data_IF_192012098363
#
_entry.id   IF_192012098363
#
_cell.length_a   1.000
_cell.length_b   1.000
_cell.length_c   1.000
_cell.angle_alpha   90.00
_cell.angle_beta   90.00
_cell.angle_gamma   90.00
#
_symmetry.space_group_name_H-M   'P 1'
#
loop_
_entity.id
_entity.type
_entity.pdbx_description
1 polymer ?
#
# COMPACT_ATOMS: atom_id res chain seq x y z
N UNK A 1 -2.44 5.09 3.07
CA UNK A 1 -3.01 5.08 2.21
C UNK A 1 -3.11 3.45 1.76
N UNK A 2 -4.45 3.15 0.77
CA UNK A 2 -3.95 1.90 0.29
C UNK A 2 -4.87 2.02 -0.63
N UNK A 3 -3.86 2.04 -1.96
CA UNK A 3 -3.91 2.45 -3.44
C UNK A 3 -4.55 1.07 -4.27
N UNK A 4 -4.83 1.32 -5.27
CA UNK A 4 -5.04 -0.35 -6.34
C UNK A 4 -6.47 -0.33 -7.26
N UNK A 5 -6.27 -0.63 -8.47
CA UNK A 5 -6.84 -0.69 -9.39
C UNK A 5 -8.22 -1.88 -9.26
N UNK A 6 -7.90 -2.44 -8.73
CA UNK A 6 -9.20 -3.97 -8.11
C UNK A 6 -9.73 -3.34 -6.56
N UNK A 7 -10.70 -3.18 -6.80
CA UNK A 7 -11.62 -2.64 -5.32
C UNK A 7 -11.72 -3.69 -4.78
N UNK A 8 -11.52 -4.46 -4.93
CA UNK A 8 -11.79 -6.17 -3.60
C UNK A 8 -10.34 -5.91 -2.82
N UNK A 9 -9.45 -6.05 -3.55
CA UNK A 9 -7.88 -5.89 -2.77
C UNK A 9 -7.81 -4.97 -1.82
N UNK A 10 -8.60 -3.85 -2.48
CA UNK A 10 -7.84 -2.29 -1.81
C UNK A 10 -8.61 -2.60 -0.45
N UNK A 11 -9.87 -3.15 -0.72
CA UNK A 11 -10.77 -3.07 0.41
C UNK A 11 -10.36 -4.18 1.77
N UNK A 12 -10.12 -5.40 1.05
CA UNK A 12 -9.73 -6.49 1.85
C UNK A 12 -8.34 -5.63 2.65
N UNK A 13 -7.34 -5.60 2.12
CA UNK A 13 -6.15 -4.91 2.87
C UNK A 13 -6.56 -3.77 3.88
N UNK A 14 -7.67 -3.05 3.49
CA UNK A 14 -7.62 -1.83 4.33
C UNK A 14 -8.44 -2.43 5.61
N UNK A 15 -9.10 -3.73 5.68
CA UNK A 15 -9.60 -4.56 6.73
C UNK A 15 -8.64 -4.73 7.17
N UNK A 16 -7.69 -5.29 6.84
CA UNK A 16 -6.20 -5.87 7.78
C UNK A 16 -5.82 -4.92 8.33
N UNK A 17 -5.72 -3.15 7.55
CA UNK A 17 -5.04 -2.20 8.40
C UNK A 17 -6.09 -1.51 9.51
N UNK A 18 -7.14 -1.75 9.41
CA UNK A 18 -8.28 -1.12 10.39
C UNK A 18 -7.93 -1.82 11.17
N UNK A 19 -7.90 -3.45 11.38
CA UNK A 19 -7.71 -4.58 12.55
C UNK A 19 -6.52 -3.73 13.48
N UNK A 20 -5.79 -3.27 12.82
CA UNK A 20 -3.98 -2.73 13.69
C UNK A 20 -4.42 -1.72 14.13
N UNK A 21 -5.74 -0.64 14.38
CA UNK A 21 -6.51 0.13 14.73
C UNK A 21 -5.69 1.39 13.69
N UNK A 22 -5.19 1.30 12.65
CA UNK A 22 -5.17 2.02 11.80
C UNK A 22 -6.08 2.85 11.06
N UNK A 23 -6.11 4.50 11.17
CA UNK A 23 -6.45 5.01 9.77
C UNK A 23 -5.89 4.35 8.26
N UNK A 24 -7.29 4.65 7.94
CA UNK A 24 -6.93 3.89 6.24
C UNK A 24 -8.09 4.43 5.36
N UNK A 25 -7.49 5.49 4.55
CA UNK A 25 -8.06 5.97 3.14
C UNK A 25 -7.38 5.05 2.27
N UNK A 26 -9.13 4.28 1.80
CA UNK A 26 -8.65 3.82 0.25
C UNK A 26 -8.86 4.41 -0.75
N UNK A 27 -7.63 4.22 -1.63
CA UNK A 27 -8.27 4.58 -3.26
C UNK A 27 -8.28 3.63 -4.30
N UNK A 28 -9.14 3.98 -5.19
CA UNK A 28 -9.40 3.01 -5.91
C UNK A 28 -9.10 3.75 -7.46
N UNK A 29 -8.12 2.83 -8.30
CA UNK A 29 -7.23 3.42 -9.10
C UNK A 29 -5.96 3.83 -9.14
N UNK A 30 -5.18 4.94 -9.94
CA UNK A 30 -3.95 5.76 -9.85
C UNK A 30 -4.24 6.41 -9.64
N UNK A 31 -3.61 7.39 -8.45
CA UNK A 31 -3.50 8.62 -7.71
C UNK A 31 -2.95 9.27 -8.78
N UNK A 32 -3.22 10.62 -8.82
CA UNK A 32 -1.89 11.47 -9.19
C UNK A 32 -1.35 12.05 -7.91
N UNK A 33 0.15 12.28 -8.09
CA UNK A 33 0.93 12.69 -6.65
C UNK A 33 0.69 13.76 -6.10
N UNK A 34 -0.06 14.61 -6.33
CA UNK A 34 -0.74 15.68 -5.85
C UNK A 34 -1.80 15.39 -4.58
N UNK A 35 -2.28 14.13 -5.20
CA UNK A 35 -3.07 13.58 -4.33
C UNK A 35 -2.64 13.03 -3.03
N UNK A 36 -1.43 12.02 -3.22
CA UNK A 36 -0.52 11.76 -2.29
C UNK A 36 -0.39 12.42 -1.05
N UNK A 37 0.13 13.44 -1.85
CA UNK A 37 0.83 14.86 -1.17
C UNK A 37 -0.10 15.78 -0.28
N UNK A 38 -1.27 15.84 -0.74
CA UNK A 38 -2.55 16.80 0.04
C UNK A 38 -2.42 15.46 1.09
N UNK A 39 -3.16 14.38 1.04
CA UNK A 39 -3.55 13.60 2.38
C UNK A 39 -2.40 12.80 3.22
N UNK A 40 -0.87 13.40 2.83
CA UNK A 40 0.31 13.15 3.54
C UNK A 40 0.00 11.99 3.90
N UNK A 41 0.24 10.45 3.76
CA UNK A 41 -0.55 9.11 4.41
C UNK A 41 0.63 9.07 5.24
N UNK A 42 0.98 8.39 6.29
CA UNK A 42 2.35 8.11 7.17
C UNK A 42 2.41 6.78 6.31
N UNK A 43 1.60 5.93 5.82
CA UNK A 43 2.58 4.85 4.96
C UNK A 43 1.63 4.55 3.60
N UNK A 44 2.31 4.07 2.58
CA UNK A 44 1.70 3.38 1.55
C UNK A 44 1.62 1.79 1.08
N UNK A 45 0.42 1.56 0.62
CA UNK A 45 0.26 0.35 0.18
C UNK A 45 -0.35 0.45 -0.93
N UNK A 46 0.71 -0.02 -2.41
CA UNK A 46 0.15 -0.20 -3.39
C UNK A 46 -0.11 -1.67 -3.22
N UNK A 47 -1.37 -1.80 -3.90
CA UNK A 47 -2.01 -3.36 -4.64
C UNK A 47 -1.73 -3.45 -5.78
N UNK A 48 -1.45 -4.46 -5.91
CA UNK A 48 -0.89 -5.21 -7.67
C UNK A 48 -2.35 -5.81 -8.51
N UNK A 49 -2.31 -5.65 -9.84
CA UNK A 49 -1.51 -4.74 -10.24
C UNK A 49 -1.64 -3.24 -10.17
N UNK A 50 -0.55 -2.79 -10.83
CA UNK A 50 -0.09 -1.47 -10.51
C UNK A 50 0.70 -0.93 -11.47
N UNK A 51 0.45 0.50 -12.14
CA UNK A 51 1.60 0.83 -13.08
C UNK A 51 2.66 1.18 -12.84
N UNK A 52 3.68 0.67 -13.57
CA UNK A 52 5.12 0.90 -13.04
C UNK A 52 5.53 2.25 -13.57
N UNK A 53 5.13 3.00 -14.51
CA UNK A 53 5.90 4.90 -13.75
C UNK A 53 5.07 5.15 -12.70
N UNK A 54 4.02 5.13 -12.51
CA UNK A 54 3.17 5.60 -10.84
C UNK A 54 4.05 5.17 -10.04
N UNK A 55 4.70 3.88 -9.92
CA UNK A 55 5.41 3.39 -8.90
C UNK A 55 7.05 3.94 -8.97
N UNK A 56 7.11 4.51 -10.24
CA UNK A 56 8.79 5.76 -10.15
C UNK A 56 8.48 6.85 -9.64
N UNK A 57 7.21 7.13 -9.84
CA UNK A 57 7.27 8.54 -9.32
C UNK A 57 6.66 8.89 -7.99
N UNK A 58 6.89 7.69 -6.87
CA UNK A 58 6.99 7.58 -5.47
C UNK A 58 7.92 8.04 -5.15
N UNK A 59 8.11 8.79 -4.54
CA UNK A 59 9.39 9.39 -3.90
C UNK A 59 9.46 8.72 -2.56
N UNK A 60 8.14 8.51 -1.64
CA UNK A 60 7.89 7.74 -0.33
C UNK A 60 8.11 6.17 -0.08
N UNK A 61 8.36 5.43 0.54
CA UNK A 61 8.66 4.24 1.07
C UNK A 61 7.18 3.73 0.79
N UNK A 62 6.55 2.88 0.28
CA UNK A 62 5.73 2.07 -0.02
C UNK A 62 5.91 0.20 -0.09
N UNK A 63 4.87 -0.27 0.38
CA UNK A 63 4.76 -1.57 0.60
C UNK A 63 3.69 -2.09 -0.74
N UNK A 64 4.73 -3.36 -1.35
CA UNK A 64 3.87 -4.00 -2.56
C UNK A 64 2.59 -4.79 -2.08
N UNK A 65 2.30 -4.72 -2.16
CA UNK A 65 1.10 -5.79 -1.59
C UNK A 65 0.42 -7.16 -3.27
N UNK A 66 0.60 -8.17 -2.93
CA UNK A 66 0.02 -9.04 -3.89
C UNK A 66 -1.02 -10.25 -3.81
N UNK A 67 -1.86 -10.28 -3.76
CA UNK A 67 -2.76 -11.64 -3.73
C UNK A 67 -1.99 -13.01 -4.51
N UNK A 68 -1.45 -12.84 -5.78
CA UNK A 68 -0.72 -13.69 -6.13
C UNK A 68 0.76 -13.46 -5.86
N UNK A 69 0.98 -15.02 -6.40
CA UNK A 69 2.93 -15.14 -6.05
C UNK A 69 2.66 -14.84 -7.72
N UNK A 70 3.55 -13.30 -7.64
CA UNK A 70 4.08 -12.73 -8.38
C UNK A 70 5.75 -12.79 -9.11
N UNK A 71 6.62 -13.44 -9.59
CA UNK A 71 8.44 -13.63 -9.30
C UNK A 71 8.29 -12.50 -10.42
N UNK A 72 8.50 -11.01 -9.46
CA UNK A 72 8.84 -9.53 -10.07
C UNK A 72 9.90 -8.86 -9.66
N UNK A 73 10.96 -9.57 -8.59
CA UNK A 73 12.22 -9.64 -7.85
C UNK A 73 11.82 -8.73 -6.77
N UNK A 74 10.70 -7.65 -6.62
CA UNK A 74 10.91 -6.88 -5.42
C UNK A 74 10.62 -7.71 -4.62
N UNK A 75 10.44 -6.96 -3.19
CA UNK A 75 9.78 -7.57 -2.15
C UNK A 75 8.28 -7.22 -1.66
N UNK A 76 7.26 -8.83 -2.30
CA UNK A 76 6.15 -8.61 -2.11
C UNK A 76 5.98 -8.95 -0.82
N UNK A 77 4.78 -8.48 -0.34
CA UNK A 77 3.67 -8.88 0.57
C UNK A 77 2.54 -9.42 0.14
N UNK A 78 2.43 -11.01 0.68
CA UNK A 78 1.01 -11.96 0.00
C UNK A 78 0.32 -12.39 1.22
N UNK A 79 0.94 -12.16 2.40
CA UNK A 79 0.04 -12.21 3.80
C UNK A 79 0.10 -11.44 4.78
N UNK A 80 -1.13 -11.09 5.44
CA UNK A 80 -1.57 -10.21 6.36
C UNK A 80 -0.56 -10.25 7.36
N UNK A 81 0.12 -10.99 8.01
CA UNK A 81 1.40 -11.30 8.68
C UNK A 81 2.27 -10.49 8.56
N UNK A 82 2.97 -10.72 7.13
CA UNK A 82 3.70 -9.81 6.40
C UNK A 82 3.60 -8.30 6.05
N UNK A 83 2.30 -7.94 6.18
CA UNK A 83 1.70 -6.70 6.01
C UNK A 83 1.94 -6.13 7.17
N UNK A 84 1.54 -6.87 8.16
CA UNK A 84 1.26 -5.81 9.73
C UNK A 84 2.92 -5.85 10.33
N UNK A 85 4.11 -6.33 10.14
CA UNK A 85 5.44 -6.25 9.75
C UNK A 85 6.36 -5.03 9.07
N UNK A 86 5.69 -5.18 7.75
CA UNK A 86 5.42 -3.82 7.15
C UNK A 86 5.25 -2.30 7.59
N UNK A 87 4.21 -2.88 7.71
CA UNK A 87 3.26 -1.99 8.11
C UNK A 87 4.20 -0.76 9.85
N UNK A 88 4.54 -1.93 10.62
CA UNK A 88 4.96 -1.43 11.93
C UNK A 88 6.50 -0.46 11.43
N UNK A 89 7.21 -1.59 10.62
CA UNK A 89 8.43 -1.12 10.44
C UNK A 89 8.29 0.69 9.33
N UNK A 90 7.68 0.77 9.03
CA UNK A 90 6.91 1.96 8.08
C UNK A 90 6.56 3.10 8.94
N UNK A 91 5.87 2.44 9.95
CA UNK A 91 5.63 3.61 10.75
C UNK A 91 6.36 3.91 12.17
N UNK A 92 7.15 3.03 12.57
CA UNK A 92 7.69 3.40 13.51
C UNK A 92 9.47 4.48 13.23
N UNK A 93 9.49 4.29 11.73
CA UNK A 93 10.44 5.39 11.39
C UNK A 93 9.88 6.91 11.88
N UNK A 94 9.04 6.87 12.19
CA UNK A 94 8.18 8.70 12.37
C UNK A 94 8.16 8.97 13.59
N UNK A 95 8.59 8.51 14.71
CA UNK A 95 8.90 8.66 16.13
C UNK A 95 10.51 9.20 15.99
#
# INVERSE_FOLDING_TARGET
>A
MVIGSNVKSVQRVSSYCLKKNLEVFPYYGIPIIEDITLFAPHALVLCLPIAEDFQREIDQPYILWSEEIIDQGLPLVTTPTQLYVSLEKALQGLN
#
